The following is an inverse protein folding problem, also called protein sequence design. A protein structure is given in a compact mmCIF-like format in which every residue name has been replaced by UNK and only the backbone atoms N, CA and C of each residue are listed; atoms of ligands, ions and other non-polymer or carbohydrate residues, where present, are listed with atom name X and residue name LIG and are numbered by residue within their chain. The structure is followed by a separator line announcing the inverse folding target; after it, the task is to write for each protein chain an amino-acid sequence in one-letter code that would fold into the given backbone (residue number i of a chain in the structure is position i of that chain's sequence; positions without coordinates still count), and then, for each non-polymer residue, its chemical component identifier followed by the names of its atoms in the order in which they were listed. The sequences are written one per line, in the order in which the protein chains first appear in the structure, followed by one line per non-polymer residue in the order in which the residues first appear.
data_IF_856948232992
#
_entry.id   IF_856948232992
#
_cell.length_a   1.000
_cell.length_b   1.000
_cell.length_c   1.000
_cell.angle_alpha   90.00
_cell.angle_beta   90.00
_cell.angle_gamma   90.00
#
_symmetry.space_group_name_H-M   'P 1'
#
loop_
_entity.id
_entity.type
_entity.pdbx_description
1 polymer ?
#
# COMPACT_ATOMS: atom_id res chain seq x y z
N UNK A 1 -8.56 -3.74 6.53
CA UNK A 1 -8.69 -3.18 5.58
C UNK A 1 -9.66 -3.82 4.56
N UNK A 2 -10.12 -3.11 3.14
CA UNK A 2 -11.33 -3.61 2.73
C UNK A 2 -11.52 -4.90 1.77
N UNK A 3 -10.03 -5.04 1.69
CA UNK A 3 -9.81 -6.06 0.40
C UNK A 3 -9.51 -8.00 1.71
N UNK A 4 -9.40 -7.89 3.27
CA UNK A 4 -9.15 -8.72 4.03
C UNK A 4 -10.38 -9.39 4.28
N UNK A 5 -11.84 -8.86 4.09
CA UNK A 5 -13.02 -9.18 4.34
C UNK A 5 -13.46 -10.11 3.01
N UNK A 6 -13.33 -9.96 2.08
CA UNK A 6 -13.18 -10.83 0.80
C UNK A 6 -12.08 -11.73 0.30
N UNK A 7 -11.23 -11.59 1.26
CA UNK A 7 -9.93 -12.65 0.88
C UNK A 7 -9.98 -13.90 0.48
N UNK A 8 -10.98 -14.74 1.03
CA UNK A 8 -11.61 -16.09 1.00
C UNK A 8 -12.17 -16.14 -0.23
N UNK A 9 -13.20 -15.55 -0.52
CA UNK A 9 -13.44 -15.73 -1.89
C UNK A 9 -12.87 -15.25 -3.50
N UNK A 10 -11.68 -14.22 -3.34
CA UNK A 10 -10.98 -14.13 -4.28
C UNK A 10 -9.75 -15.60 -4.34
N UNK A 11 -9.66 -16.02 -3.19
CA UNK A 11 -9.49 -17.32 -3.46
C UNK A 11 -9.73 -18.24 -4.62
N UNK A 12 -11.25 -18.17 -4.24
CA UNK A 12 -11.83 -19.51 -5.06
C UNK A 12 -11.91 -19.39 -6.57
N UNK A 13 -11.07 -18.51 -6.34
CA UNK A 13 -10.89 -17.95 -8.53
C UNK A 13 -9.27 -17.56 -8.88
N UNK A 14 -8.59 -17.16 -7.77
CA UNK A 14 -7.16 -16.63 -8.19
C UNK A 14 -6.05 -16.72 -7.16
N UNK A 15 -5.51 -18.50 -7.10
CA UNK A 15 -4.61 -18.81 -6.68
C UNK A 15 -3.18 -18.04 -6.53
N UNK A 16 -2.69 -17.41 -7.12
CA UNK A 16 -1.34 -16.76 -7.51
C UNK A 16 -1.27 -14.88 -6.89
N UNK A 17 -1.94 -14.79 -5.45
CA UNK A 17 -1.72 -14.09 -4.79
C UNK A 17 -0.58 -12.97 -4.24
N UNK A 18 -0.22 -11.73 -4.87
CA UNK A 18 0.67 -11.16 -4.19
C UNK A 18 0.19 -9.70 -4.28
N UNK A 19 0.88 -8.93 -3.08
CA UNK A 19 0.43 -8.16 -1.91
C UNK A 19 1.21 -6.90 -1.80
N UNK A 20 0.66 -5.95 -1.87
CA UNK A 20 1.28 -4.52 -1.43
C UNK A 20 0.49 -3.88 -0.43
N UNK A 21 0.99 -3.70 0.58
CA UNK A 21 0.36 -3.21 1.68
C UNK A 21 1.46 -1.96 2.19
N UNK A 22 0.52 -1.02 2.17
CA UNK A 22 0.48 0.42 2.67
C UNK A 22 0.69 0.55 4.00
N UNK A 23 2.03 0.91 4.77
CA UNK A 23 1.72 1.52 6.21
C UNK A 23 2.93 2.24 6.31
N UNK A 24 2.33 3.81 6.50
CA UNK A 24 3.22 4.95 6.73
C UNK A 24 3.41 5.77 7.85
N UNK A 25 2.44 5.31 9.08
CA UNK A 25 1.83 6.16 10.22
C UNK A 25 1.42 7.36 9.74
N UNK A 26 1.50 8.03 8.66
CA UNK A 26 0.93 9.45 8.60
C UNK A 26 -0.63 9.88 8.66
N UNK A 27 -1.03 9.57 9.67
CA UNK A 27 -2.50 10.24 10.27
C UNK A 27 -2.54 11.67 9.82
N UNK A 28 -1.64 12.57 9.85
CA UNK A 28 -1.80 13.65 9.06
C UNK A 28 -1.59 14.20 7.98
N UNK A 29 -1.66 13.22 7.03
CA UNK A 29 -2.19 13.67 5.55
C UNK A 29 -2.79 12.08 5.41
N UNK A 30 -2.56 11.60 6.12
CA UNK A 30 -3.66 10.33 5.54
C UNK A 30 -4.94 10.22 6.46
N UNK A 31 -5.97 10.70 6.24
CA UNK A 31 -7.08 11.07 7.10
C UNK A 31 -7.90 10.21 7.76
N UNK A 32 -8.31 9.02 7.17
CA UNK A 32 -9.05 8.27 7.02
C UNK A 32 -8.57 6.97 7.24
N UNK A 33 -7.04 6.33 7.36
CA UNK A 33 -6.39 4.92 7.05
C UNK A 33 -6.65 4.37 8.48
N UNK A 34 -6.53 3.14 8.19
CA UNK A 34 -6.66 2.45 9.80
C UNK A 34 -5.34 2.92 10.62
N UNK A 35 -5.48 2.64 12.12
CA UNK A 35 -4.19 3.08 13.01
C UNK A 35 -2.97 1.71 12.62
N UNK A 36 -2.00 2.69 12.87
CA UNK A 36 -0.48 1.32 12.63
C UNK A 36 -0.69 0.24 13.08
N UNK A 37 -1.18 0.11 14.30
CA UNK A 37 -1.01 -1.28 14.86
C UNK A 37 -2.31 -2.30 14.21
N UNK A 38 -3.13 -1.78 13.71
CA UNK A 38 -4.45 -2.35 13.33
C UNK A 38 -3.99 -2.83 11.63
N UNK A 39 -3.20 -1.82 10.78
CA UNK A 39 -2.78 -1.97 9.41
C UNK A 39 -1.23 -3.10 9.83
N UNK A 40 -0.62 -3.13 10.97
CA UNK A 40 -0.10 -4.19 11.34
C UNK A 40 -0.56 -5.43 11.47
N UNK A 41 -1.35 -5.42 12.11
CA UNK A 41 -1.83 -6.94 12.50
C UNK A 41 -2.49 -7.24 10.90
N UNK A 42 -3.27 -6.65 9.89
CA UNK A 42 -3.26 -6.95 8.86
C UNK A 42 -2.41 -7.75 7.83
N UNK A 43 -1.21 -6.84 8.14
CA UNK A 43 -0.16 -7.18 7.17
C UNK A 43 0.54 -8.58 7.56
N UNK A 44 0.41 -8.38 9.07
CA UNK A 44 1.04 -9.89 9.49
C UNK A 44 0.07 -11.22 9.50
N UNK A 45 -1.45 -10.83 9.10
CA UNK A 45 -2.10 -11.78 9.03
C UNK A 45 -2.24 -12.24 7.92
N UNK A 46 -1.91 -11.77 6.28
CA UNK A 46 -1.38 -11.76 5.23
C UNK A 46 0.10 -12.63 5.13
N UNK A 47 1.06 -11.83 5.71
CA UNK A 47 2.40 -12.29 5.58
C UNK A 47 2.20 -14.07 6.15
N UNK A 48 1.23 -13.99 6.95
CA UNK A 48 1.31 -15.70 8.00
C UNK A 48 0.34 -16.29 7.06
N UNK A 49 -0.86 -15.82 6.37
CA UNK A 49 -1.47 -16.82 5.34
C UNK A 49 -0.60 -17.45 3.99
N UNK A 50 -0.16 -16.78 3.36
CA UNK A 50 0.80 -17.06 2.45
C UNK A 50 2.19 -17.34 2.45
N UNK A 51 3.46 -16.25 2.93
CA UNK A 51 4.50 -16.18 3.33
C UNK A 51 4.56 -14.39 3.22
N UNK A 52 6.10 -14.11 4.22
CA UNK A 52 6.75 -12.83 3.83
C UNK A 52 7.30 -12.65 2.46
N UNK A 53 7.26 -13.71 1.46
CA UNK A 53 7.72 -13.17 0.20
C UNK A 53 6.95 -13.23 -0.82
N UNK A 54 5.38 -13.20 0.05
CA UNK A 54 4.40 -12.86 -0.99
C UNK A 54 3.78 -11.18 -0.48
N UNK A 55 3.85 -10.58 0.08
CA UNK A 55 3.80 -9.50 0.53
C UNK A 55 5.00 -8.15 0.74
N UNK A 56 5.13 -6.81 0.47
CA UNK A 56 5.68 -5.76 0.38
C UNK A 56 5.12 -5.20 1.13
N UNK A 57 5.77 -4.76 1.93
CA UNK A 57 5.66 -3.35 3.03
C UNK A 57 5.84 -2.04 2.13
N UNK A 58 5.15 -1.01 2.14
CA UNK A 58 5.52 0.16 1.49
C UNK A 58 5.44 1.15 2.42
N UNK A 59 6.73 1.85 2.76
CA UNK A 59 6.71 2.88 3.44
C UNK A 59 6.44 4.49 2.67
N UNK A 60 5.59 4.10 1.81
CA UNK A 60 5.19 4.87 0.80
C UNK A 60 3.71 5.57 0.44
N UNK A 61 3.84 6.74 -0.08
CA UNK A 61 5.15 7.82 -0.46
C UNK A 61 5.46 8.42 0.97
N UNK A 62 6.89 8.82 1.31
CA UNK A 62 7.65 9.67 2.51
C UNK A 62 6.83 11.24 1.69
N UNK A 63 6.52 11.92 2.12
CA UNK A 63 5.64 13.12 2.16
C UNK A 63 6.40 14.32 3.20
N UNK A 64 7.47 14.87 2.74
CA UNK A 64 8.02 15.89 3.67
C UNK A 64 7.01 17.27 3.43
N UNK A 65 6.83 17.78 5.16
CA UNK A 65 6.18 18.82 5.06
C UNK A 65 7.29 19.79 6.47
N UNK A 66 6.34 21.29 6.38
CA UNK A 66 7.32 22.03 7.36
C UNK A 66 6.65 21.11 9.03
N UNK A 67 6.04 20.52 9.09
CA UNK A 67 5.83 19.77 10.60
C UNK A 67 6.00 17.86 10.35
N UNK A 68 5.79 17.63 9.27
CA UNK A 68 6.64 16.09 9.14
C UNK A 68 8.11 16.09 8.42
N UNK A 69 8.98 16.56 9.14
CA UNK A 69 10.64 16.57 8.97
C UNK A 69 11.00 15.13 8.91
N UNK A 70 12.28 15.09 8.32
CA UNK A 70 13.02 13.41 8.14
C UNK A 70 12.93 12.73 9.31
N UNK A 71 13.29 13.19 11.14
CA UNK A 71 13.22 12.54 11.78
C UNK A 71 11.85 11.88 12.49
N UNK A 72 11.02 12.63 12.10
CA UNK A 72 9.50 12.06 12.67
C UNK A 72 9.19 10.84 11.55
N UNK A 73 9.14 10.92 10.78
CA UNK A 73 9.59 9.60 9.11
C UNK A 73 10.13 8.71 10.00
N UNK A 74 11.06 8.70 10.27
CA UNK A 74 12.11 8.08 10.90
C UNK A 74 11.66 7.15 11.99
N UNK A 75 11.45 7.89 13.14
CA UNK A 75 10.55 7.47 14.41
C UNK A 75 9.75 6.43 14.17
N UNK A 76 8.96 6.89 12.96
CA UNK A 76 7.60 5.48 12.20
C UNK A 76 8.17 4.72 11.42
N UNK A 77 9.62 4.80 10.73
CA UNK A 77 10.03 3.77 9.89
C UNK A 77 10.41 2.95 11.01
N UNK A 78 11.26 3.32 12.16
CA UNK A 78 11.77 2.32 13.11
C UNK A 78 9.89 1.64 13.93
N UNK A 79 9.31 2.12 14.16
CA UNK A 79 8.75 1.73 14.97
C UNK A 79 7.81 0.24 14.02
N UNK A 80 7.29 0.79 12.88
CA UNK A 80 6.82 -0.12 11.73
C UNK A 80 7.94 -1.59 11.67
N UNK A 81 9.11 -1.00 11.33
CA UNK A 81 10.15 -2.24 10.96
C UNK A 81 10.04 -3.09 12.16
N UNK A 82 10.04 -2.18 13.77
CA UNK A 82 10.46 -3.07 14.45
C UNK A 82 8.80 -4.38 14.82
N UNK A 83 7.58 -3.78 14.31
CA UNK A 83 6.51 -4.78 14.71
C UNK A 83 6.55 -5.23 13.13
N UNK A 84 7.12 -5.15 12.05
CA UNK A 84 7.15 -6.11 10.93
C UNK A 84 8.31 -7.07 10.88
N UNK A 85 9.14 -6.49 12.42
CA UNK A 85 10.25 -8.00 12.38
C UNK A 85 9.79 -9.58 11.41
N UNK A 86 10.55 -9.87 11.05
CA UNK A 86 10.58 -11.51 10.61
C UNK A 86 9.13 -11.71 9.87
N UNK A 87 8.67 -10.77 9.54
CA UNK A 87 7.38 -10.82 8.74
C UNK A 87 7.01 -10.18 7.40
N UNK A 88 8.40 -9.25 7.27
CA UNK A 88 8.31 -8.02 6.29
C UNK A 88 9.94 -8.68 5.69
N UNK A 89 9.96 -9.02 4.14
CA UNK A 89 11.41 -9.30 3.50
C UNK A 89 12.31 -7.99 2.48
N UNK A 90 11.41 -6.98 2.42
CA UNK A 90 11.44 -6.19 1.42
C UNK A 90 10.41 -4.50 1.61
N UNK A 91 11.15 -3.20 1.87
CA UNK A 91 10.22 -2.32 2.25
C UNK A 91 10.32 -1.74 1.02
N UNK A 92 9.56 -0.91 -0.20
CA UNK A 92 9.09 0.54 -1.24
C UNK A 92 9.11 1.78 -0.45
N UNK A 93 10.36 2.47 -0.77
CA UNK A 93 9.76 3.36 -0.40
C UNK A 93 9.93 4.72 -1.74
N UNK A 94 9.51 5.60 -1.88
CA UNK A 94 9.42 6.92 -2.65
C UNK A 94 9.19 8.20 -2.10
N UNK A 95 9.55 9.36 -2.70
CA UNK A 95 9.09 10.85 -2.08
C UNK A 95 7.81 10.94 -3.02
N UNK A 96 6.62 11.78 -2.64
CA UNK A 96 5.95 12.53 -2.80
C UNK A 96 6.53 13.37 -3.81
N UNK A 97 5.55 14.18 -5.24
CA UNK A 97 6.49 15.07 -5.89
C UNK A 97 5.48 15.97 -5.43
N UNK A 98 5.64 17.36 -5.63
CA UNK A 98 4.39 18.24 -5.39
C UNK A 98 3.77 18.29 -6.65
N UNK A 99 2.43 18.23 -6.72
CA UNK A 99 1.54 18.59 -8.04
C UNK A 99 -0.09 19.36 -7.79
N UNK A 100 -0.17 20.30 -8.93
CA UNK A 100 -0.77 21.45 -8.30
C UNK A 100 -2.42 20.47 -7.35
N UNK A 101 -2.65 19.71 -8.02
CA UNK A 101 -3.84 18.78 -6.79
C UNK A 101 -3.32 18.40 -5.58
N UNK A 102 -2.46 18.08 -5.35
CA UNK A 102 -1.77 17.26 -4.24
C UNK A 102 -1.32 18.74 -2.73
N UNK A 103 -0.85 19.79 -3.48
CA UNK A 103 -0.56 20.80 -2.99
C UNK A 103 -2.18 22.01 -2.43
N UNK A 104 -3.30 21.49 -3.47
CA UNK A 104 -4.41 22.21 -3.06
C UNK A 104 -5.15 20.94 -2.14
N UNK A 105 -4.78 20.09 -2.09
CA UNK A 105 -5.67 19.42 -1.39
C UNK A 105 -5.11 18.91 0.20
N UNK A 106 -3.43 19.64 0.47
CA UNK A 106 -2.67 19.39 1.51
C UNK A 106 -3.54 21.09 2.02
N UNK A 107 -3.31 21.98 1.60
CA UNK A 107 -3.90 23.03 2.09
C UNK A 107 -5.31 23.30 2.43
N UNK A 108 -6.10 22.65 1.66
CA UNK A 108 -7.67 22.46 2.28
C UNK A 108 -7.86 21.72 3.13
N UNK A 109 -7.55 20.49 3.27
CA UNK A 109 -7.65 19.10 4.12
C UNK A 109 -6.72 19.59 5.37
N UNK A 110 -5.44 19.77 5.67
CA UNK A 110 -4.42 20.03 6.64
C UNK A 110 -4.00 21.16 6.56
N UNK A 111 -3.32 21.59 7.88
CA UNK A 111 -2.77 22.34 8.11
C UNK A 111 -1.11 22.40 8.03
N UNK A 112 -0.87 21.82 7.31
CA UNK A 112 0.87 21.54 6.63
C UNK A 112 0.98 22.11 5.26
N UNK A 113 2.25 22.79 5.27
CA UNK A 113 2.61 22.97 3.79
C UNK A 113 3.61 21.99 2.98
N UNK A 114 3.52 21.04 1.83
CA UNK A 114 4.50 20.88 1.30
C UNK A 114 6.16 21.22 1.24
N UNK A 115 6.80 20.32 1.18
CA UNK A 115 8.41 20.61 1.17
C UNK A 115 8.77 19.77 0.38
N UNK A 116 9.69 19.83 -0.76
CA UNK A 116 10.43 19.20 -1.56
C UNK A 116 12.26 19.33 -1.16
N UNK A 117 12.26 18.55 -0.35
CA UNK A 117 13.97 18.85 -0.23
C UNK A 117 14.79 18.49 -1.34
N UNK A 118 15.85 18.91 -1.57
CA UNK A 118 17.28 18.72 -2.27
C UNK A 118 17.44 16.95 -2.47
N UNK A 119 17.81 16.52 -3.60
CA UNK A 119 18.26 15.50 -3.81
C UNK A 119 18.91 14.47 -3.10
N UNK A 120 19.93 15.52 -2.72
CA UNK A 120 21.15 14.69 -1.80
C UNK A 120 20.30 14.50 -0.30
N UNK A 121 19.62 15.13 0.20
CA UNK A 121 19.17 15.24 1.71
C UNK A 121 18.02 13.93 1.55
N UNK A 122 17.43 13.80 0.51
CA UNK A 122 16.53 12.73 0.21
C UNK A 122 17.35 11.23 0.39
N UNK A 123 18.45 11.31 -0.85
CA UNK A 123 19.17 10.27 -1.07
C UNK A 123 20.06 9.84 0.84
N UNK A 124 20.50 10.74 1.45
CA UNK A 124 20.97 10.62 2.29
C UNK A 124 20.12 10.10 3.11
N UNK A 125 18.87 10.57 3.95
CA UNK A 125 17.48 9.87 4.51
C UNK A 125 17.41 8.60 3.86
N UNK A 126 17.15 8.08 2.73
CA UNK A 126 16.79 6.73 1.96
C UNK A 126 18.20 5.95 2.31
N UNK A 127 19.46 5.92 2.32
CA UNK A 127 20.51 5.30 2.87
C UNK A 127 20.83 5.39 3.97
N UNK A 128 20.56 6.24 5.08
CA UNK A 128 20.38 5.89 6.18
C UNK A 128 18.92 5.10 6.66
N UNK A 129 17.91 5.12 6.11
CA UNK A 129 16.54 4.45 6.69
C UNK A 129 16.87 2.80 6.03
N UNK A 130 17.79 2.54 4.73
CA UNK A 130 18.25 1.48 4.26
C UNK A 130 19.03 0.66 5.69
N UNK A 131 20.15 1.26 6.18
CA UNK A 131 21.04 1.02 7.38
C UNK A 131 19.69 0.49 8.41
N UNK A 132 18.94 1.15 8.88
CA UNK A 132 17.63 0.83 9.78
C UNK A 132 17.06 -0.71 9.17
N UNK A 133 16.75 -0.20 8.48
CA UNK A 133 15.92 -1.49 7.53
C UNK A 133 16.45 -2.63 7.62
N UNK A 134 17.78 -3.14 7.01
CA UNK A 134 18.67 -4.37 7.27
C UNK A 134 19.01 -4.59 8.94
N UNK A 135 18.77 -3.62 9.64
CA UNK A 135 18.96 -4.22 11.32
C UNK A 135 17.76 -4.91 11.45
N UNK A 136 16.39 -4.49 10.94
CA UNK A 136 15.23 -5.62 11.02
C UNK A 136 15.06 -6.78 9.53
N UNK A 137 16.00 -6.97 9.07
CA UNK A 137 16.12 -7.95 7.78
C UNK A 137 15.76 -7.39 7.10
N UNK A 138 15.07 -6.25 6.39
CA UNK A 138 14.06 -6.23 5.71
C UNK A 138 15.28 -5.13 4.63
N UNK A 139 15.25 -5.64 3.17
CA UNK A 139 15.63 -4.65 2.16
C UNK A 139 14.90 -3.67 1.79
N UNK A 140 15.65 -2.19 1.55
CA UNK A 140 15.38 -1.12 1.16
C UNK A 140 15.79 -0.88 -0.60
N UNK A 141 13.88 -0.66 -1.17
CA UNK A 141 13.97 -0.27 -2.76
C UNK A 141 13.30 0.75 -2.86
N UNK A 142 13.39 1.33 -4.00
CA UNK A 142 13.29 2.35 -3.93
C UNK A 142 12.53 2.63 -5.54
N UNK A 143 11.33 3.40 -5.45
CA UNK A 143 10.02 3.29 -7.07
C UNK A 143 10.29 4.49 -7.26
N UNK A 144 10.60 4.70 -8.82
CA UNK A 144 10.61 5.60 -9.95
C UNK A 144 11.75 6.85 -9.14
N UNK A 145 12.14 6.68 -8.57
CA UNK A 145 13.60 7.38 -8.12
C UNK A 145 15.12 6.86 -8.08
N UNK A 146 15.68 7.01 -9.18
CA UNK A 146 16.65 6.59 -9.55
C UNK A 146 17.95 7.31 -8.66
N UNK A 147 17.48 8.34 -8.19
CA UNK A 147 18.66 9.22 -7.56
C UNK A 147 18.68 8.82 -6.27
N UNK A 148 17.70 8.13 -5.76
CA UNK A 148 17.70 7.07 -4.38
C UNK A 148 18.94 5.96 -4.16
N UNK A 149 19.19 5.55 -5.60
CA UNK A 149 19.89 4.10 -5.57
C UNK A 149 21.07 4.34 -5.11
N UNK A 150 21.72 3.34 -4.33
CA UNK A 150 23.26 3.03 -3.47
C UNK A 150 23.51 1.45 -3.77
N UNK A 151 24.51 1.14 -3.25
CA UNK A 151 24.66 -0.60 -2.79
C UNK A 151 24.10 -0.66 -1.70
N UNK A 152 23.14 -0.03 -0.93
CA UNK A 152 22.10 -0.57 0.52
C UNK A 152 20.59 -0.19 0.10
N UNK A 153 20.02 0.67 -1.32
CA UNK A 153 18.91 0.85 -1.90
C UNK A 153 18.51 0.38 -3.27
N UNK A 154 17.93 -0.55 -3.41
CA UNK A 154 17.71 -0.91 -4.61
C UNK A 154 16.53 -0.36 -5.33
N UNK A 155 16.57 -0.80 -6.92
CA UNK A 155 15.67 -0.47 -7.69
C UNK A 155 14.56 -1.65 -7.49
N UNK A 156 13.29 -0.80 -6.97
CA UNK A 156 11.90 -1.24 -6.89
C UNK A 156 11.24 -1.62 -8.22
N UNK A 157 10.70 -2.71 -8.36
CA UNK A 157 9.86 -3.20 -9.63
C UNK A 157 8.21 -3.89 -8.28
N UNK A 158 7.21 -2.82 -8.52
CA UNK A 158 6.35 -3.33 -8.07
C UNK A 158 5.38 -4.46 -8.58
N UNK A 159 5.44 -4.66 -9.93
CA UNK A 159 5.00 -5.78 -10.34
C UNK A 159 6.65 -6.15 -11.35
N UNK A 160 7.13 -7.22 -10.49
CA UNK A 160 8.30 -8.03 -11.10
C UNK A 160 7.80 -9.49 -11.91
N UNK A 161 7.77 -9.57 -12.83
CA UNK A 161 7.77 -10.73 -13.23
C UNK A 161 8.62 -11.91 -13.35
N UNK A 162 10.13 -11.78 -13.24
CA UNK A 162 11.02 -12.35 -12.36
C UNK A 162 10.82 -13.28 -11.16
N UNK A 163 10.54 -11.92 -10.69
CA UNK A 163 10.12 -12.60 -8.69
C UNK A 163 8.83 -13.21 -8.86
N UNK A 164 7.90 -12.78 -9.27
CA UNK A 164 6.38 -13.73 -9.41
C UNK A 164 6.93 -14.91 -9.94
N UNK A 165 7.76 -14.77 -11.49
CA UNK A 165 7.55 -16.11 -12.15
C UNK A 165 8.02 -17.04 -10.77
N UNK A 166 9.07 -16.55 -9.82
CA UNK A 166 10.42 -17.31 -9.05
C UNK A 166 8.74 -18.16 -7.85
N UNK A 167 8.37 -16.89 -7.43
CA UNK A 167 7.49 -17.20 -6.15
C UNK A 167 6.18 -18.00 -6.64
N UNK A 168 5.52 -18.22 -7.63
CA UNK A 168 4.37 -18.87 -8.04
C UNK A 168 4.95 -19.91 -8.86
N UNK A 169 6.28 -20.25 -9.16
CA UNK A 169 6.41 -21.34 -9.66
C UNK A 169 5.74 -21.64 -11.28
N UNK A 170 5.57 -20.50 -12.22
CA UNK A 170 4.97 -20.54 -13.48
C UNK A 170 5.54 -18.93 -13.87
N UNK A 171 5.82 -19.16 -15.34
CA UNK A 171 6.53 -18.45 -16.31
C UNK A 171 5.59 -17.03 -16.59
N UNK A 172 6.05 -15.99 -16.29
CA UNK A 172 4.99 -15.04 -16.31
C UNK A 172 5.93 -13.79 -18.10
N UNK A 173 5.13 -13.05 -18.10
CA UNK A 173 5.84 -11.74 -19.04
C UNK A 173 7.17 -11.14 -18.04
N UNK A 174 8.47 -11.21 -18.80
CA UNK A 174 9.41 -10.45 -17.68
C UNK A 174 9.66 -9.19 -18.36
N UNK A 175 9.45 -8.69 -19.56
CA UNK A 175 9.54 -7.62 -20.33
C UNK A 175 9.06 -6.61 -19.89
N UNK A 176 10.04 -6.01 -19.28
CA UNK A 176 9.94 -4.29 -18.81
C UNK A 176 8.99 -3.29 -19.68
N UNK A 177 7.85 -2.72 -18.70
CA UNK A 177 6.85 -2.37 -19.07
C UNK A 177 6.78 -0.69 -18.30
N UNK A 178 7.37 0.18 -18.28
CA UNK A 178 7.67 1.02 -17.83
C UNK A 178 6.71 2.20 -17.63
N UNK A 179 5.33 1.80 -16.60
CA UNK A 179 4.62 3.09 -16.86
C UNK A 179 4.77 4.51 -16.59
N UNK A 180 5.75 4.54 -16.28
CA UNK A 180 6.55 6.37 -16.02
C UNK A 180 7.69 6.05 -15.73
N UNK A 181 8.66 7.18 -16.11
CA UNK A 181 9.94 7.49 -16.30
C UNK A 181 10.48 6.69 -14.77
N UNK A 182 11.43 5.59 -14.86
CA UNK A 182 12.63 5.33 -13.95
C UNK A 182 11.94 4.03 -13.50
N UNK A 183 10.47 3.56 -13.89
CA UNK A 183 9.85 2.11 -13.22
C UNK A 183 10.55 1.09 -14.09
N UNK A 184 10.81 0.07 -12.69
CA UNK A 184 10.68 -1.06 -12.92
C UNK A 184 9.64 -1.96 -13.12
N UNK A 185 8.96 -2.28 -13.88
CA UNK A 185 7.54 -2.77 -13.71
C UNK A 185 8.10 -3.42 -14.73
N UNK A 186 7.76 -5.08 -14.42
CA UNK A 186 7.02 -5.80 -16.11
C UNK A 186 5.38 -5.50 -16.63
N UNK A 187 5.29 -6.23 -17.33
CA UNK A 187 4.06 -5.73 -18.48
C UNK A 187 2.93 -6.62 -17.04
N UNK A 188 1.71 -5.75 -17.09
CA UNK A 188 0.78 -6.00 -16.10
C UNK A 188 -0.28 -4.68 -16.55
N UNK A 189 -1.84 -5.69 -16.63
CA UNK A 189 -3.20 -4.57 -16.60
C UNK A 189 -3.42 -4.52 -15.24
N UNK A 190 -4.25 -2.68 -15.28
CA UNK A 190 -4.45 -2.31 -13.57
C UNK A 190 -5.89 -2.62 -13.91
N UNK A 191 -6.67 -3.37 -12.68
CA UNK A 191 -8.01 -3.34 -12.70
C UNK A 191 -8.78 -2.54 -12.08
N UNK A 192 -7.71 -1.70 -11.35
CA UNK A 192 -8.83 -1.21 -10.16
C UNK A 192 -9.37 0.35 -10.77
N UNK A 193 -10.15 0.80 -9.64
CA UNK A 193 -11.25 1.86 -10.10
C UNK A 193 -10.65 2.85 -9.28
N UNK A 194 -10.52 4.40 -10.00
CA UNK A 194 -10.14 5.68 -9.45
C UNK A 194 -11.18 6.05 -8.10
N UNK A 195 -10.88 7.31 -8.27
CA UNK A 195 -12.80 7.99 -7.43
C UNK A 195 -12.86 7.22 -6.24
N UNK A 196 -13.50 5.80 -5.99
CA UNK A 196 -13.51 5.07 -5.26
C UNK A 196 -12.75 5.09 -3.80
N UNK A 197 -11.78 5.28 -3.49
CA UNK A 197 -11.12 5.23 -1.88
C UNK A 197 -11.66 6.24 -1.50
N UNK A 198 -11.58 5.83 -0.23
CA UNK A 198 -12.65 6.75 1.26
C UNK A 198 -11.61 7.25 1.65
N UNK A 199 -9.92 6.60 1.55
CA UNK A 199 -8.99 7.53 3.03
C UNK A 199 -8.30 8.49 3.17
N UNK A 200 -8.77 9.44 1.76
CA UNK A 200 -8.49 10.84 2.15
C UNK A 200 -7.30 11.42 2.16
N UNK A 201 -6.39 11.24 1.32
CA UNK A 201 -4.52 10.75 1.38
C UNK A 201 -4.38 12.61 0.78
N UNK A 202 -3.57 13.33 1.65
CA UNK A 202 -3.57 14.97 0.88
C UNK A 202 -3.01 14.93 -0.27
N UNK A 203 -1.77 13.95 -0.28
CA UNK A 203 -1.01 13.74 -1.41
C UNK A 203 -1.82 12.56 -2.41
N UNK A 204 -2.88 12.13 -2.68
CA UNK A 204 -3.66 11.35 -3.44
C UNK A 204 -3.80 11.59 -4.98
N UNK A 205 -3.26 10.35 -5.63
CA UNK A 205 -3.54 11.63 -6.93
C UNK A 205 -4.85 10.37 -7.66
N UNK A 206 -5.08 9.26 -6.98
CA UNK A 206 -5.99 8.81 -7.77
C UNK A 206 -7.58 8.55 -7.20
N UNK A 207 -8.18 10.04 -6.65
CA UNK A 207 -9.02 10.31 -6.16
C UNK A 207 -9.16 11.96 -6.65
N UNK A 208 -9.92 13.03 -7.79
CA UNK A 208 -10.44 13.43 -8.98
C UNK A 208 -10.91 15.09 -7.27
N UNK A 209 -11.87 13.94 -6.61
CA UNK A 209 -12.59 14.85 -5.68
C UNK A 209 -12.67 14.03 -4.68
N UNK A 210 -11.87 14.53 -3.43
CA UNK A 210 -12.11 13.56 -1.96
C UNK A 210 -13.52 13.39 -1.41
N UNK A 211 -14.36 14.35 -1.59
CA UNK A 211 -15.88 14.33 -0.68
C UNK A 211 -16.48 13.00 -1.72
N UNK A 212 -16.56 13.64 -3.46
CA UNK A 212 -17.54 12.42 -4.01
C UNK A 212 -16.46 11.15 -3.75
N UNK A 213 -15.05 10.57 -3.65
CA UNK A 213 -14.51 9.35 -3.43
C UNK A 213 -15.11 8.76 -1.94
N UNK A 214 -15.15 9.48 -0.94
CA UNK A 214 -15.81 9.21 0.54
C UNK A 214 -17.15 8.60 0.41
N UNK A 215 -17.90 9.30 -0.51
CA UNK A 215 -19.31 9.33 -0.80
C UNK A 215 -19.49 7.60 -1.48
N UNK A 216 -19.03 7.69 -2.66
CA UNK A 216 -18.96 6.00 -3.41
C UNK A 216 -18.11 5.05 -2.37
N UNK A 217 -17.08 5.07 -1.72
CA UNK A 217 -16.70 4.19 -0.72
C UNK A 217 -17.65 3.33 0.32
N UNK A 218 -18.47 5.01 1.07
CA UNK A 218 -19.67 4.77 1.88
C UNK A 218 -20.43 3.95 1.72
N UNK A 219 -21.10 4.00 -0.27
CA UNK A 219 -22.19 3.25 -0.76
C UNK A 219 -21.79 1.47 -1.14
N UNK A 220 -20.45 2.06 -1.67
CA UNK A 220 -19.57 0.70 -1.84
C UNK A 220 -19.53 -0.53 -0.13
N UNK A 221 -19.41 0.18 0.81
CA UNK A 221 -19.34 -0.80 1.94
C UNK A 221 -20.84 -1.08 2.40
N UNK A 222 -21.73 -0.27 2.07
CA UNK A 222 -23.35 -0.13 2.77
C UNK A 222 -23.61 -1.25 1.09
N UNK A 223 -23.30 -1.40 0.24
CA UNK A 223 -23.88 -2.11 -0.85
C UNK A 223 -23.25 -3.54 -0.88
N UNK A 224 -22.15 -3.70 0.13
CA UNK A 224 -21.51 -4.97 0.21
C UNK A 224 -21.69 -5.15 2.16
N UNK A 225 -22.54 -4.93 2.36
CA UNK A 225 -22.56 -5.44 3.58
C UNK A 225 -22.25 -6.82 4.02
N UNK A 226 -21.25 -7.63 4.72
CA UNK A 226 -20.77 -8.75 4.85
C UNK A 226 -22.08 -9.65 4.11
N UNK A 227 -21.31 -10.84 2.89
CA UNK A 227 -21.88 -11.74 2.42
C UNK A 227 -22.01 -12.76 2.88
N UNK A 228 -22.36 -12.74 4.47
CA UNK A 228 -22.71 -13.72 5.40
C UNK A 228 -24.21 -13.22 6.14
N UNK A 229 -24.63 -12.68 5.48
CA UNK A 229 -26.20 -12.40 5.91
C UNK A 229 -27.00 -11.87 4.76
N UNK A 230 -27.48 -12.94 3.93
CA UNK A 230 -28.87 -12.84 3.48
C UNK A 230 -29.63 -13.23 4.27
N UNK A 231 -31.19 -12.40 4.50
CA UNK A 231 -32.15 -12.58 5.43
C UNK A 231 -33.29 -13.96 4.96
N UNK A 232 -32.48 -13.80 3.35
CA UNK A 232 -33.10 -14.77 2.48
C UNK A 232 -32.95 -15.76 2.42
N UNK A 233 -31.90 -16.18 2.57
CA UNK A 233 -31.25 -17.86 3.03
C UNK A 233 -31.60 -18.61 4.47
N UNK A 234 -32.11 -17.56 5.61
CA UNK A 234 -32.69 -18.28 6.37
C UNK A 234 -34.49 -18.48 5.94
N UNK A 235 -34.95 -19.24 4.95
CA UNK A 235 -36.15 -19.91 5.13
C UNK A 235 -36.23 -21.25 4.04
N UNK A 236 -35.28 -22.35 4.99
CA UNK A 236 -35.54 -23.53 5.07
C UNK A 236 -36.85 -24.16 5.37
N UNK A 237 -37.69 -24.00 5.58
CA UNK A 237 -39.35 -24.57 5.97
C UNK A 237 -39.19 -26.12 5.78
N UNK A 238 -38.99 -26.73 6.80
CA UNK A 238 -39.19 -28.20 6.26
C UNK A 238 -40.45 -28.91 7.03
N UNK A 239 -41.97 -28.07 6.74
CA UNK A 239 -42.99 -29.05 6.76
C UNK A 239 -44.10 -28.55 5.76
N UNK A 240 -43.45 -29.48 4.10
CA UNK A 240 -44.54 -30.37 3.56
C UNK A 240 -44.33 -31.09 2.51
N UNK A 241 -44.04 -32.45 3.51
CA UNK A 241 -43.87 -33.94 3.15
C UNK A 241 -45.29 -34.94 4.01
N UNK A 242 -46.74 -34.71 3.86
CA UNK A 242 -47.09 -35.71 4.34
C UNK A 242 -48.73 -35.27 3.70
N UNK A 243 -49.42 -35.54 3.04
CA UNK A 243 -50.84 -35.70 2.75
C UNK A 243 -51.30 -34.66 1.82
#
# INVERSE_FOLDING_TARGET
APLLSVLEEVEKTTRNLFFHFTITGNRELELRTPDVRDAVKDYIHIATRYSPDHIIWRFDPICITDKLPFDVYEDRFIQIAELLRGHARECIISFAHPYGKALRNIAKYTDHSFIDPEQRRKKAFADHLAGIAKHYGIRLSACCSDYLLSDSVHKAACIDGRKLSLLFGTALDTRTAASRRECGCTKSIDIGAYDTCGHGCGYCYANTDQEKAMRASAKQEMERPSLGTDPRMTAHNPENNNR
#
